data_IF_657183744750
#
_entry.id   IF_657183744750
#
_cell.length_a   1.000
_cell.length_b   1.000
_cell.length_c   1.000
_cell.angle_alpha   90.00
_cell.angle_beta   90.00
_cell.angle_gamma   90.00
#
_symmetry.space_group_name_H-M   'P 1'
#
loop_
_entity.id
_entity.type
_entity.pdbx_description
1 polymer ?
#
# COMPACT_ATOMS: atom_id res chain seq x y z
N UNK A 1 -41.00 -21.91 29.28
CA UNK A 1 -39.96 -20.54 29.36
C UNK A 1 -39.05 -21.16 27.97
N UNK A 2 -39.66 -20.46 26.96
CA UNK A 2 -39.13 -20.94 25.35
C UNK A 2 -37.74 -19.67 25.64
N UNK A 3 -36.40 -20.82 25.17
CA UNK A 3 -35.01 -20.45 24.81
C UNK A 3 -35.30 -20.08 23.81
N UNK A 4 -35.02 -18.75 23.56
CA UNK A 4 -35.27 -17.90 22.30
C UNK A 4 -33.51 -17.73 21.82
N UNK A 5 -33.03 -18.67 21.64
CA UNK A 5 -31.69 -18.63 20.49
C UNK A 5 -31.86 -17.31 19.28
N UNK A 6 -31.95 -15.81 19.76
CA UNK A 6 -31.91 -14.67 19.12
C UNK A 6 -31.04 -14.73 18.03
N UNK A 7 -31.31 -14.77 17.16
CA UNK A 7 -30.29 -14.95 15.69
C UNK A 7 -29.89 -13.78 16.08
N UNK A 8 -28.85 -13.70 16.87
CA UNK A 8 -28.03 -12.70 17.28
C UNK A 8 -26.63 -12.28 16.03
N UNK A 9 -27.36 -11.38 15.12
CA UNK A 9 -26.79 -10.80 13.80
C UNK A 9 -24.68 -10.37 14.26
N UNK A 10 -25.17 -9.89 15.87
CA UNK A 10 -23.98 -9.41 16.64
C UNK A 10 -22.69 -10.68 16.56
N UNK A 11 -23.38 -11.65 16.88
CA UNK A 11 -22.57 -12.83 17.23
C UNK A 11 -22.32 -13.23 16.02
N UNK A 12 -22.68 -13.25 14.85
CA UNK A 12 -22.37 -13.67 13.59
C UNK A 12 -21.66 -13.09 12.90
N UNK A 13 -21.72 -11.54 12.85
CA UNK A 13 -20.80 -10.36 12.39
C UNK A 13 -18.89 -10.36 13.28
N UNK A 14 -19.23 -10.78 14.63
CA UNK A 14 -18.36 -11.15 15.46
C UNK A 14 -17.39 -12.20 14.65
N UNK A 15 -18.08 -13.22 14.48
CA UNK A 15 -17.41 -14.59 13.79
C UNK A 15 -16.52 -14.58 12.35
N UNK A 16 -17.58 -13.95 11.66
CA UNK A 16 -16.48 -13.34 10.29
C UNK A 16 -15.80 -12.88 10.59
N UNK A 17 -15.92 -11.54 11.21
CA UNK A 17 -14.59 -10.51 12.07
C UNK A 17 -13.44 -11.60 12.28
N UNK A 18 -13.77 -13.09 12.56
CA UNK A 18 -12.65 -13.86 13.64
C UNK A 18 -11.89 -14.59 12.31
N UNK A 19 -12.75 -14.61 11.15
CA UNK A 19 -12.08 -15.05 9.90
C UNK A 19 -11.06 -15.03 8.71
N UNK A 20 -10.98 -13.22 8.92
CA UNK A 20 -9.89 -12.69 8.62
C UNK A 20 -8.64 -12.22 9.15
N UNK A 21 -7.53 -13.60 9.41
CA UNK A 21 -6.20 -13.22 9.92
C UNK A 21 -5.11 -12.12 9.88
N UNK A 22 -5.24 -10.82 10.55
CA UNK A 22 -4.90 -9.97 10.26
C UNK A 22 -2.89 -10.26 10.59
N UNK A 23 -2.16 -10.22 10.50
CA UNK A 23 -0.66 -10.54 10.76
C UNK A 23 -0.19 -9.01 11.05
N UNK A 24 0.49 -8.90 12.27
CA UNK A 24 0.95 -7.55 12.49
C UNK A 24 2.45 -7.88 11.38
N UNK A 25 2.95 -8.38 10.80
CA UNK A 25 3.98 -8.16 10.01
C UNK A 25 3.57 -7.86 8.75
N UNK A 26 2.70 -7.72 8.30
CA UNK A 26 2.08 -7.21 6.96
C UNK A 26 2.29 -5.74 6.58
N UNK A 27 2.09 -4.80 8.12
CA UNK A 27 2.04 -3.16 7.82
C UNK A 27 3.77 -3.19 7.82
N UNK A 28 4.11 -3.75 8.30
CA UNK A 28 5.77 -3.64 8.74
C UNK A 28 6.56 -4.06 7.43
N UNK A 29 5.88 -5.35 6.72
CA UNK A 29 6.61 -5.68 5.17
C UNK A 29 6.16 -4.57 4.24
N UNK A 30 4.86 -4.18 4.37
CA UNK A 30 4.73 -3.35 3.24
C UNK A 30 5.49 -1.95 3.86
N UNK A 31 5.58 -1.38 4.87
CA UNK A 31 6.43 -0.54 4.92
C UNK A 31 8.09 -0.50 4.43
N UNK A 32 8.66 -1.47 4.62
CA UNK A 32 9.73 -1.65 4.19
C UNK A 32 10.31 -1.88 2.73
N UNK A 33 9.18 -2.63 2.13
CA UNK A 33 8.63 -2.90 0.93
C UNK A 33 8.20 -1.58 0.44
N UNK A 34 7.46 -0.87 0.77
CA UNK A 34 7.15 0.45 0.22
C UNK A 34 8.98 1.88 0.46
N UNK A 35 9.65 1.93 1.16
CA UNK A 35 10.96 2.14 1.30
C UNK A 35 11.71 1.57 0.55
N UNK A 36 11.79 0.42 0.23
CA UNK A 36 12.64 -0.22 -1.09
C UNK A 36 12.63 0.13 -2.26
N UNK A 37 10.99 0.53 -2.42
CA UNK A 37 10.80 0.79 -4.18
C UNK A 37 11.01 2.30 -3.96
N UNK A 38 11.34 2.90 -3.15
CA UNK A 38 11.53 4.34 -3.13
C UNK A 38 12.98 4.87 -3.44
N UNK A 39 13.88 3.90 -2.96
CA UNK A 39 15.31 3.80 -2.96
C UNK A 39 15.78 3.79 -4.60
N UNK A 40 14.84 3.16 -5.41
CA UNK A 40 14.93 2.73 -6.67
C UNK A 40 15.55 3.49 -7.76
N UNK A 41 14.41 4.50 -7.73
CA UNK A 41 15.03 6.00 -8.13
C UNK A 41 16.55 6.77 -7.37
N UNK A 42 16.76 6.83 -6.82
CA UNK A 42 17.56 7.13 -5.89
C UNK A 42 19.17 6.53 -6.00
N UNK A 43 19.05 5.05 -6.47
CA UNK A 43 19.93 4.60 -6.82
C UNK A 43 20.48 4.09 -8.25
N UNK A 44 19.17 4.16 -9.09
CA UNK A 44 19.40 4.46 -10.48
C UNK A 44 20.07 5.87 -11.28
N UNK A 45 19.77 7.18 -10.12
CA UNK A 45 20.41 8.12 -10.75
C UNK A 45 21.86 8.35 -10.07
N UNK A 46 22.41 7.56 -9.05
CA UNK A 46 23.74 7.69 -8.40
C UNK A 46 24.49 6.49 -9.21
N UNK A 47 24.08 5.89 -10.10
CA UNK A 47 24.91 5.46 -11.33
C UNK A 47 25.32 3.69 -11.00
N UNK A 48 24.10 3.32 -9.75
CA UNK A 48 24.74 1.90 -9.09
C UNK A 48 23.79 0.58 -10.07
N UNK A 49 23.44 1.09 -11.06
CA UNK A 49 22.45 0.20 -11.79
C UNK A 49 22.99 0.32 -13.03
N UNK A 50 23.80 -0.47 -13.92
CA UNK A 50 24.46 -0.78 -15.05
C UNK A 50 23.47 -0.11 -16.09
N UNK A 51 24.35 0.23 -17.32
CA UNK A 51 24.01 1.77 -18.20
C UNK A 51 23.02 0.75 -19.11
N UNK A 52 22.85 -0.58 -18.96
CA UNK A 52 22.38 -1.73 -20.37
C UNK A 52 21.31 -2.63 -19.89
N UNK A 53 20.71 -2.03 -18.99
CA UNK A 53 19.66 -3.79 -18.44
C UNK A 53 18.62 -2.53 -18.64
N UNK A 54 17.73 -2.57 -19.78
CA UNK A 54 16.18 -2.24 -20.32
C UNK A 54 15.17 -2.45 -19.00
N UNK A 55 15.79 -2.89 -18.19
CA UNK A 55 14.64 -2.62 -16.82
C UNK A 55 15.59 -3.00 -15.51
N UNK A 56 15.68 -2.19 -14.82
CA UNK A 56 16.94 -2.39 -13.17
C UNK A 56 16.22 -3.83 -12.80
N UNK A 57 17.07 -4.74 -12.43
CA UNK A 57 16.89 -5.26 -11.79
C UNK A 57 16.34 -5.74 -10.58
N UNK A 58 14.99 -4.83 -10.85
CA UNK A 58 14.26 -5.10 -9.37
C UNK A 58 13.10 -5.27 -8.99
N UNK A 59 12.73 -5.93 -9.79
CA UNK A 59 11.79 -7.43 -9.08
C UNK A 59 12.23 -7.63 -7.86
N UNK A 60 13.81 -7.92 -6.84
CA UNK A 60 13.54 -8.21 -5.71
C UNK A 60 13.58 -7.39 -5.03
N UNK A 61 13.32 -6.20 -5.04
CA UNK A 61 13.18 -4.89 -4.08
C UNK A 61 11.49 -5.02 -4.20
N UNK A 62 11.18 -5.03 -5.12
CA UNK A 62 9.69 -4.97 -5.09
C UNK A 62 8.85 -6.02 -4.49
N UNK A 63 9.14 -7.23 -4.94
CA UNK A 63 8.72 -8.83 -4.01
C UNK A 63 8.42 -8.58 -2.86
N UNK A 64 9.14 -8.08 -1.76
CA UNK A 64 8.28 -7.47 -0.18
C UNK A 64 7.18 -7.11 -0.40
N UNK A 65 7.04 -6.00 -1.53
CA UNK A 65 5.85 -5.05 -1.24
C UNK A 65 4.87 -5.53 -2.23
N UNK A 66 4.91 -6.43 -3.28
CA UNK A 66 3.85 -7.40 -3.96
C UNK A 66 3.35 -8.49 -2.95
N UNK A 67 4.17 -9.29 -2.16
CA UNK A 67 4.37 -10.59 -1.56
C UNK A 67 2.98 -10.08 0.05
N UNK A 68 3.54 -8.77 0.39
CA UNK A 68 2.94 -7.76 1.48
C UNK A 68 1.42 -7.52 1.41
N UNK A 69 1.81 -6.75 0.06
CA UNK A 69 -0.01 -6.27 -0.43
C UNK A 69 -1.04 -7.67 -0.47
N UNK A 70 -0.12 -9.00 -1.07
CA UNK A 70 -1.02 -9.75 -1.25
C UNK A 70 -1.85 -10.64 -0.31
N UNK A 71 -0.77 -10.24 0.75
CA UNK A 71 -1.31 -10.81 2.30
C UNK A 71 -2.47 -10.03 2.74
N UNK A 72 -2.23 -8.65 2.66
CA UNK A 72 -3.28 -8.47 3.00
C UNK A 72 -4.72 -8.38 3.01
N UNK A 73 -5.10 -8.19 4.12
CA UNK A 73 -7.27 -8.25 3.46
C UNK A 73 -7.81 -7.08 2.17
N UNK A 74 -6.81 -6.20 2.87
CA UNK A 74 -7.25 -4.85 2.18
C UNK A 74 -6.84 -4.86 0.33
N UNK A 75 -6.43 -5.79 0.09
CA UNK A 75 -6.18 -5.89 -1.48
C UNK A 75 -7.34 -5.25 -2.76
N UNK A 76 -7.23 -5.11 -3.50
CA UNK A 76 -7.86 -3.55 -4.38
C UNK A 76 -9.61 -4.53 -4.81
N UNK A 77 -9.49 -5.71 -4.92
CA UNK A 77 -10.47 -7.01 -5.09
C UNK A 77 -11.94 -7.11 -4.24
N UNK A 78 -11.45 -5.92 -2.95
CA UNK A 78 -12.40 -5.90 -1.98
C UNK A 78 -12.86 -4.53 -1.97
N UNK A 79 -12.26 -3.80 -2.74
CA UNK A 79 -12.55 -2.14 -3.04
C UNK A 79 -13.19 -1.72 -4.16
N UNK A 80 -12.67 -2.49 -5.57
CA UNK A 80 -13.25 -2.19 -6.57
C UNK A 80 -14.54 -2.71 -6.79
N UNK A 81 -15.04 -3.67 -6.31
CA UNK A 81 -16.35 -4.00 -6.27
C UNK A 81 -17.11 -3.80 -5.19
N UNK A 82 -18.73 -3.48 -5.23
CA UNK A 82 -19.61 -3.17 -4.61
C UNK A 82 -19.86 -4.36 -3.46
N UNK A 83 -19.43 -5.21 -4.10
CA UNK A 83 -19.47 -6.71 -3.15
C UNK A 83 -18.62 -6.82 -2.21
N UNK A 84 -17.30 -6.71 -2.61
CA UNK A 84 -16.00 -6.44 -1.56
C UNK A 84 -16.35 -5.48 -0.81
N UNK A 85 -16.83 -4.58 -0.44
CA UNK A 85 -17.13 -3.17 -0.36
C UNK A 85 -18.53 -3.42 1.06
N UNK A 86 -19.19 -4.05 0.61
CA UNK A 86 -20.30 -4.44 1.41
C UNK A 86 -19.92 -5.88 2.48
N UNK A 87 -18.69 -6.21 2.25
CA UNK A 87 -18.25 -7.53 3.81
C UNK A 87 -17.59 -6.57 4.53
N UNK A 88 -17.08 -5.27 4.14
CA UNK A 88 -16.50 -4.27 5.97
C UNK A 88 -17.63 -4.24 6.50
N UNK A 89 -17.57 -3.63 7.75
CA UNK A 89 -18.50 -3.12 8.43
C UNK A 89 -18.43 -1.73 8.78
N UNK A 90 -18.97 -1.02 9.33
CA UNK A 90 -19.29 0.21 8.92
C UNK A 90 -18.41 1.34 9.38
N UNK A 91 -17.40 0.92 10.83
CA UNK A 91 -16.38 1.42 11.14
C UNK A 91 -15.62 1.31 9.85
N UNK A 92 -14.93 0.18 8.87
CA UNK A 92 -14.58 -0.38 8.60
C UNK A 92 -14.23 0.09 7.34
N UNK A 93 -15.78 0.35 6.87
CA UNK A 93 -16.06 1.05 5.75
C UNK A 93 -15.09 2.71 5.44
N UNK A 94 -15.80 3.38 6.88
CA UNK A 94 -15.34 4.62 7.12
C UNK A 94 -13.95 5.12 7.02
N UNK A 95 -13.03 4.27 8.00
CA UNK A 95 -11.57 3.80 7.84
C UNK A 95 -11.03 3.60 6.89
N UNK A 96 -11.34 3.08 5.71
CA UNK A 96 -11.01 2.78 4.34
C UNK A 96 -11.33 4.22 3.73
N UNK A 97 -12.55 4.38 3.74
CA UNK A 97 -12.44 5.67 2.63
C UNK A 97 -11.93 6.66 3.48
N UNK A 98 -11.20 6.95 4.70
CA UNK A 98 -10.41 8.14 4.80
C UNK A 98 -8.89 7.64 4.79
N UNK A 99 -8.26 6.37 5.00
CA UNK A 99 -7.26 6.04 4.63
C UNK A 99 -6.76 6.18 2.73
N UNK A 100 -8.26 5.97 2.15
CA UNK A 100 -7.74 6.62 0.54
C UNK A 100 -7.80 7.93 0.60
N UNK A 101 -8.84 8.86 0.98
CA UNK A 101 -8.65 9.80 0.81
C UNK A 101 -7.29 10.48 1.52
N UNK A 102 -6.22 9.96 2.36
CA UNK A 102 -4.88 10.90 2.90
C UNK A 102 -4.44 10.04 1.66
N UNK A 103 -4.26 8.73 1.19
CA UNK A 103 -3.29 8.27 0.31
C UNK A 103 -3.48 9.26 -0.98
N UNK A 104 -4.68 9.71 -1.79
CA UNK A 104 -4.58 10.23 -2.66
C UNK A 104 -4.19 11.98 -2.24
N UNK A 105 -4.50 12.34 -1.48
CA UNK A 105 -3.74 13.26 -0.98
C UNK A 105 -2.40 13.51 -0.94
N UNK A 106 -1.87 12.41 -0.21
CA UNK A 106 -0.35 12.27 -0.04
C UNK A 106 0.62 11.90 -1.86
N UNK A 107 -0.76 11.02 -2.65
CA UNK A 107 0.07 11.03 -3.59
C UNK A 107 0.16 12.04 -4.87
N UNK A 108 -1.20 13.33 -4.66
CA UNK A 108 -1.31 14.52 -5.12
C UNK A 108 0.05 15.38 -4.75
N UNK A 109 0.33 15.59 -3.35
CA UNK A 109 1.46 16.16 -3.15
C UNK A 109 3.13 15.33 -3.70
N UNK A 110 3.02 14.12 -3.51
CA UNK A 110 4.38 13.65 -4.24
C UNK A 110 4.72 13.92 -5.46
N UNK A 111 3.47 14.06 -5.88
CA UNK A 111 3.68 14.13 -7.89
C UNK A 111 4.00 15.65 -7.85
N UNK A 112 3.07 16.51 -7.10
CA UNK A 112 3.47 18.04 -7.15
C UNK A 112 5.05 18.20 -6.86
N UNK A 113 5.45 17.57 -5.68
CA UNK A 113 7.05 18.34 -4.95
C UNK A 113 7.50 17.37 -6.40
N UNK A 114 7.56 16.00 -6.69
CA UNK A 114 8.48 15.64 -8.03
C UNK A 114 8.60 16.61 -9.02
N UNK A 115 7.35 17.09 -9.90
CA UNK A 115 7.38 18.26 -10.39
C UNK A 115 8.24 19.78 -9.77
N UNK A 116 7.87 20.34 -8.90
CA UNK A 116 8.85 21.36 -8.46
C UNK A 116 10.30 20.73 -7.99
N UNK A 117 10.73 19.32 -8.04
CA UNK A 117 12.15 18.99 -8.18
C UNK A 117 12.59 19.06 -9.10
N UNK A 118 11.95 18.87 -10.44
CA UNK A 118 12.51 18.72 -11.72
C UNK A 118 12.39 19.78 -12.23
N UNK A 119 11.52 21.19 -11.72
CA UNK A 119 11.89 22.53 -11.99
C UNK A 119 12.64 23.23 -11.61
N UNK A 120 13.19 23.07 -10.23
CA UNK A 120 14.68 23.71 -9.63
C UNK A 120 15.41 22.77 -9.88
N UNK A 121 15.73 21.59 -10.40
CA UNK A 121 16.88 20.55 -10.66
C UNK A 121 17.46 21.42 -12.67
N UNK A 122 15.94 21.64 -13.18
CA UNK A 122 16.86 22.41 -14.32
C UNK A 122 17.81 23.90 -14.19
N UNK A 123 17.15 24.56 -13.02
CA UNK A 123 17.52 25.80 -12.70
C UNK A 123 18.85 26.15 -12.42
N UNK A 124 19.07 25.03 -10.98
CA UNK A 124 19.91 24.92 -9.94
C UNK A 124 21.14 23.23 -10.72
N UNK A 125 20.82 23.24 -11.70
CA UNK A 125 22.14 21.86 -11.77
C UNK A 125 21.94 20.98 -11.33
N UNK A 126 20.83 20.57 -10.36
CA UNK A 126 20.60 19.40 -9.99
C UNK A 126 20.81 18.31 -10.31
N UNK A 127 21.20 16.66 -9.92
CA UNK A 127 20.54 15.42 -10.82
C UNK A 127 19.42 15.96 -11.23
N UNK A 128 18.96 15.53 -12.46
CA UNK A 128 18.27 15.34 -13.71
C UNK A 128 18.32 13.45 -13.98
N UNK A 129 16.85 13.26 -14.33
CA UNK A 129 17.01 11.79 -15.03
C UNK A 129 17.22 12.15 -16.89
N UNK A 130 18.65 11.71 -16.75
CA UNK A 130 18.87 11.82 -18.19
C UNK A 130 18.71 10.62 -19.13
N UNK A 131 18.27 9.39 -18.62
CA UNK A 131 18.21 8.24 -19.63
C UNK A 131 16.72 7.58 -19.54
N UNK A 132 16.04 7.35 -19.93
CA UNK A 132 14.72 6.43 -20.40
C UNK A 132 14.72 5.20 -19.17
N UNK A 133 15.26 4.66 -19.00
CA UNK A 133 15.61 3.99 -17.61
C UNK A 133 15.70 4.40 -15.78
N UNK A 134 16.21 5.80 -16.42
CA UNK A 134 15.66 6.36 -15.19
C UNK A 134 14.75 7.04 -14.71
N UNK A 135 13.31 7.47 -16.07
CA UNK A 135 12.43 7.73 -16.36
C UNK A 135 11.52 6.80 -16.03
N UNK A 136 11.58 5.56 -15.83
CA UNK A 136 11.06 4.08 -15.86
C UNK A 136 11.08 4.10 -14.42
N UNK A 137 12.27 4.00 -13.73
CA UNK A 137 12.51 4.06 -12.06
C UNK A 137 11.68 4.96 -11.31
N UNK A 138 11.59 5.94 -11.88
CA UNK A 138 10.36 7.12 -11.03
C UNK A 138 9.13 6.73 -11.50
N UNK A 139 9.11 6.79 -12.70
CA UNK A 139 7.30 6.31 -13.26
C UNK A 139 6.81 4.75 -11.76
N UNK A 140 7.83 3.60 -12.12
CA UNK A 140 7.47 2.58 -12.09
C UNK A 140 7.40 2.81 -9.61
N UNK A 141 8.56 3.61 -9.50
CA UNK A 141 8.29 3.61 -8.00
C UNK A 141 6.70 4.85 -7.68
N UNK A 142 6.52 5.75 -8.40
CA UNK A 142 5.34 6.57 -8.29
C UNK A 142 4.46 5.59 -8.79
N UNK A 143 4.04 4.92 -9.25
CA UNK A 143 2.74 4.07 -9.75
C UNK A 143 2.72 2.68 -8.63
N UNK A 144 3.77 2.29 -7.85
CA UNK A 144 4.13 1.11 -6.98
C UNK A 144 3.40 2.18 -5.64
N UNK A 145 3.83 3.30 -5.54
CA UNK A 145 3.65 3.89 -4.11
C UNK A 145 1.54 4.13 -4.47
N UNK A 146 1.55 4.92 -5.19
CA UNK A 146 0.31 5.31 -5.50
C UNK A 146 -0.92 3.64 -5.57
N UNK A 147 -0.26 2.49 -5.49
CA UNK A 147 -1.31 1.79 -5.83
C UNK A 147 -0.85 0.70 -4.26
N UNK A 148 -0.22 1.38 -3.37
CA UNK A 148 0.31 0.21 -2.06
C UNK A 148 -0.22 1.54 -0.78
N UNK A 149 0.05 2.83 -0.65
CA UNK A 149 -0.69 3.80 0.15
C UNK A 149 -1.95 3.74 0.69
N UNK A 150 -2.77 3.30 -0.03
CA UNK A 150 -4.10 3.24 0.43
C UNK A 150 -4.18 2.24 1.11
N UNK A 151 -3.43 0.92 0.92
CA UNK A 151 -3.42 -0.38 1.32
C UNK A 151 -2.69 -0.15 2.68
N UNK A 152 -1.54 0.30 2.74
CA UNK A 152 -1.20 0.94 3.38
C UNK A 152 -1.52 1.96 4.82
N UNK A 153 -2.12 2.51 4.32
CA UNK A 153 -3.09 3.31 5.50
C UNK A 153 -4.29 2.40 6.05
N UNK A 154 -5.01 1.90 5.20
CA UNK A 154 -5.83 0.87 5.63
C UNK A 154 -5.59 -0.32 6.76
N UNK A 155 -4.69 -0.44 6.33
CA UNK A 155 -3.48 -1.32 7.81
C UNK A 155 -3.65 -0.21 8.75
N UNK A 156 -2.74 0.39 8.59
CA UNK A 156 -2.86 1.47 9.91
C UNK A 156 -3.99 2.07 10.41
N UNK A 157 -4.53 2.03 10.11
CA UNK A 157 -5.99 3.03 10.52
C UNK A 157 -7.22 1.95 11.27
N UNK A 158 -7.22 1.09 10.35
CA UNK A 158 -7.87 -0.21 11.20
C UNK A 158 -7.88 -1.14 12.48
N UNK A 159 -8.12 -0.82 13.14
CA UNK A 159 -7.98 -1.77 14.72
C UNK A 159 -7.07 -2.73 13.96
N UNK A 160 -5.93 -3.43 14.96
CA UNK A 160 -5.92 -5.18 14.79
C UNK A 160 -6.60 -5.71 15.84
N UNK A 161 -6.68 -7.09 15.52
CA UNK A 161 -7.33 -8.15 16.35
C UNK A 161 -6.35 -8.51 17.34
N UNK A 162 -7.41 -8.74 18.54
CA UNK A 162 -6.24 -8.94 20.11
C UNK A 162 -5.43 -10.04 19.19
N UNK A 163 -3.61 -9.83 20.12
CA UNK A 163 -2.74 -10.90 19.91
C UNK A 163 -3.46 -12.18 20.13
N UNK A 164 -4.20 -12.56 20.81
CA UNK A 164 -4.54 -14.24 21.34
C UNK A 164 -5.45 -14.51 20.39
N UNK A 165 -5.97 -13.95 19.02
CA UNK A 165 -6.41 -14.30 18.13
C UNK A 165 -5.14 -14.33 16.61
N UNK A 166 -3.97 -13.98 16.86
CA UNK A 166 -3.35 -13.97 15.71
C UNK A 166 -2.85 -15.64 15.66
N UNK A 167 -3.10 -16.68 16.12
CA UNK A 167 -2.81 -17.16 16.05
C UNK A 167 -3.62 -18.98 16.17
N UNK A 168 -4.78 -18.38 15.53
CA UNK A 168 -5.94 -19.45 14.96
C UNK A 168 -6.13 -19.30 13.50
#
# INVERSE_FOLDING_TARGET
MTYRDGYDIRKWQANEIKQRPRRYWVRWGMSAGLLFVLTIPVLAMVGAYDRGSTLPNVMPMSMLLFITSLQSPFTREAWLSPAGFATFDEFERTALSDAMRRAYLIDILAVSMLFVWLMLASRLGWPMPATTSQWGAIGYATVMTMLTLPILFAEFMVPMPDPEDESL
#
